data_IF_748223193866
#
_entry.id   IF_748223193866
#
_cell.length_a   1.000
_cell.length_b   1.000
_cell.length_c   1.000
_cell.angle_alpha   90.00
_cell.angle_beta   90.00
_cell.angle_gamma   90.00
#
_symmetry.space_group_name_H-M   'P 1'
#
loop_
_entity.id
_entity.type
_entity.pdbx_description
1 polymer ?
2 non-polymer ?
3 non-polymer ?
4 water ?
#
# COMPACT_ATOMS: atom_id res chain seq x y z
N UNK A 24 4.38 17.27 -5.80
CA UNK A 24 4.17 15.85 -5.43
C UNK A 24 5.04 14.98 -6.32
N UNK A 25 6.03 14.26 -5.76
CA UNK A 25 6.87 13.38 -6.54
C UNK A 25 6.04 12.25 -7.17
N UNK A 26 4.94 11.90 -6.52
CA UNK A 26 4.11 10.76 -7.01
C UNK A 26 3.31 11.14 -8.24
N UNK A 27 3.43 12.39 -8.70
CA UNK A 27 2.76 12.81 -9.96
C UNK A 27 3.78 12.88 -11.09
N UNK A 28 5.03 12.47 -10.82
CA UNK A 28 6.10 12.61 -11.83
C UNK A 28 6.26 11.32 -12.64
N UNK A 29 6.78 11.47 -13.85
CA UNK A 29 7.06 10.30 -14.71
C UNK A 29 8.12 9.42 -14.06
N UNK A 30 9.09 10.05 -13.43
CA UNK A 30 10.19 9.29 -12.78
C UNK A 30 9.58 8.26 -11.83
N UNK A 31 8.68 8.72 -10.97
CA UNK A 31 8.10 7.79 -10.01
C UNK A 31 7.13 6.83 -10.69
N UNK A 32 6.47 7.26 -11.76
CA UNK A 32 5.50 6.40 -12.42
C UNK A 32 6.17 5.13 -12.96
N UNK A 33 7.28 5.30 -13.68
CA UNK A 33 7.97 4.13 -14.20
C UNK A 33 8.53 3.24 -13.11
N UNK A 34 9.10 3.85 -12.05
CA UNK A 34 9.59 3.06 -10.92
C UNK A 34 8.46 2.23 -10.32
N UNK A 35 7.29 2.83 -10.14
CA UNK A 35 6.22 2.13 -9.45
C UNK A 35 5.49 1.14 -10.34
N UNK A 36 5.42 1.40 -11.64
CA UNK A 36 4.87 0.40 -12.55
C UNK A 36 5.77 -0.82 -12.62
N UNK A 37 7.10 -0.63 -12.63
CA UNK A 37 7.99 -1.78 -12.56
C UNK A 37 7.87 -2.48 -11.21
N UNK A 38 7.73 -1.69 -10.13
CA UNK A 38 7.62 -2.25 -8.79
C UNK A 38 6.37 -3.12 -8.67
N UNK A 39 5.27 -2.66 -9.26
CA UNK A 39 4.00 -3.34 -9.12
C UNK A 39 3.79 -4.44 -10.16
N UNK A 40 4.34 -4.29 -11.37
CA UNK A 40 4.03 -5.21 -12.46
C UNK A 40 5.24 -5.74 -13.21
N UNK A 41 6.46 -5.40 -12.78
CA UNK A 41 7.64 -5.82 -13.49
C UNK A 41 8.22 -7.12 -12.96
N UNK A 42 9.34 -7.55 -13.52
CA UNK A 42 10.02 -8.73 -13.02
C UNK A 42 10.69 -8.44 -11.68
N UNK A 43 10.99 -9.50 -10.96
CA UNK A 43 11.64 -9.35 -9.67
C UNK A 43 13.10 -8.98 -9.82
N UNK A 44 13.64 -8.43 -8.74
CA UNK A 44 15.05 -8.07 -8.65
C UNK A 44 15.68 -8.75 -7.44
N UNK A 45 16.95 -9.17 -7.60
CA UNK A 45 17.71 -9.82 -6.52
C UNK A 45 16.96 -11.02 -5.92
N UNK A 46 16.12 -11.66 -6.74
CA UNK A 46 15.30 -12.81 -6.33
C UNK A 46 14.31 -12.47 -5.22
N UNK A 47 13.97 -11.20 -5.06
CA UNK A 47 12.98 -10.80 -4.05
C UNK A 47 11.59 -10.87 -4.68
N UNK A 48 10.63 -11.52 -4.04
CA UNK A 48 9.28 -11.63 -4.63
C UNK A 48 8.62 -10.26 -4.78
N UNK A 49 7.69 -10.18 -5.74
CA UNK A 49 6.87 -8.97 -5.88
C UNK A 49 6.24 -8.60 -4.54
N UNK A 50 6.40 -7.33 -4.17
CA UNK A 50 6.05 -6.89 -2.82
C UNK A 50 4.55 -6.71 -2.64
N UNK A 51 3.84 -5.99 -3.52
CA UNK A 51 2.38 -5.90 -3.35
C UNK A 51 1.74 -7.27 -3.26
N UNK A 52 2.15 -8.21 -4.12
CA UNK A 52 1.60 -9.55 -4.06
C UNK A 52 1.97 -10.25 -2.76
N UNK A 53 3.25 -10.17 -2.35
CA UNK A 53 3.67 -10.80 -1.09
C UNK A 53 2.86 -10.27 0.08
N UNK A 54 2.56 -8.97 0.10
CA UNK A 54 1.78 -8.39 1.18
C UNK A 54 0.37 -8.97 1.21
N UNK A 55 -0.28 -9.02 0.06
CA UNK A 55 -1.66 -9.51 0.00
C UNK A 55 -1.72 -11.00 0.28
N UNK A 56 -0.68 -11.77 -0.08
CA UNK A 56 -0.65 -13.17 0.29
C UNK A 56 -0.71 -13.33 1.80
N UNK A 57 0.01 -12.48 2.54
CA UNK A 57 -0.03 -12.53 4.00
C UNK A 57 -1.40 -12.09 4.53
N UNK A 58 -1.96 -11.02 3.98
CA UNK A 58 -3.30 -10.60 4.38
C UNK A 58 -4.31 -11.73 4.20
N UNK A 59 -4.27 -12.40 3.03
CA UNK A 59 -5.26 -13.43 2.73
C UNK A 59 -5.02 -14.70 3.55
N UNK A 60 -3.82 -14.90 4.07
CA UNK A 60 -3.55 -16.04 4.93
C UNK A 60 -4.13 -15.86 6.32
N UNK A 61 -4.57 -14.65 6.66
CA UNK A 61 -5.02 -14.32 8.01
C UNK A 61 -6.45 -13.81 8.08
N UNK A 62 -7.06 -13.47 6.95
CA UNK A 62 -8.43 -12.95 6.97
C UNK A 62 -9.41 -14.09 7.18
N UNK A 63 -10.12 -14.05 8.30
CA UNK A 63 -11.08 -15.07 8.65
C UNK A 63 -12.53 -14.62 8.52
N UNK A 64 -12.77 -13.41 8.02
CA UNK A 64 -14.10 -12.86 7.90
C UNK A 64 -14.69 -13.06 6.52
N UNK A 65 -15.77 -12.32 6.25
CA UNK A 65 -16.43 -12.38 4.96
C UNK A 65 -15.59 -11.66 3.90
N UNK A 66 -15.89 -11.95 2.64
CA UNK A 66 -15.04 -11.42 1.57
C UNK A 66 -15.82 -10.54 0.61
N UNK A 67 -16.65 -9.64 1.14
CA UNK A 67 -17.45 -8.77 0.32
C UNK A 67 -16.75 -7.51 -0.15
N UNK A 68 -15.94 -6.88 0.71
CA UNK A 68 -15.41 -5.55 0.40
C UNK A 68 -14.06 -5.33 1.04
N UNK A 69 -13.08 -4.89 0.23
CA UNK A 69 -11.76 -4.55 0.71
C UNK A 69 -11.37 -3.16 0.24
N UNK A 70 -10.52 -2.50 1.03
CA UNK A 70 -10.04 -1.15 0.77
C UNK A 70 -8.52 -1.15 0.73
N UNK A 71 -7.94 -0.57 -0.32
CA UNK A 71 -6.49 -0.47 -0.53
C UNK A 71 -6.12 1.01 -0.49
N UNK A 72 -5.52 1.46 0.62
CA UNK A 72 -5.22 2.86 0.84
C UNK A 72 -3.78 3.16 0.46
N UNK A 73 -3.57 4.21 -0.34
CA UNK A 73 -2.25 4.43 -0.93
C UNK A 73 -1.93 3.38 -1.96
N UNK A 74 -2.92 3.01 -2.78
CA UNK A 74 -2.81 1.86 -3.68
C UNK A 74 -1.82 2.07 -4.82
N UNK A 75 -1.37 3.30 -5.08
CA UNK A 75 -0.46 3.62 -6.20
C UNK A 75 -1.05 3.03 -7.48
N UNK A 76 -0.30 2.25 -8.26
CA UNK A 76 -0.74 1.82 -9.57
C UNK A 76 -1.46 0.47 -9.52
N UNK A 77 -1.74 -0.03 -8.32
CA UNK A 77 -2.86 -0.95 -8.14
C UNK A 77 -2.59 -2.43 -7.99
N UNK A 78 -1.33 -2.91 -7.91
CA UNK A 78 -1.11 -4.35 -7.90
C UNK A 78 -1.78 -5.02 -6.69
N UNK A 79 -1.69 -4.41 -5.52
CA UNK A 79 -2.32 -5.00 -4.34
C UNK A 79 -3.85 -5.03 -4.47
N UNK A 80 -4.44 -4.06 -5.16
CA UNK A 80 -5.89 -4.07 -5.36
C UNK A 80 -6.31 -5.21 -6.28
N UNK A 81 -5.58 -5.42 -7.38
CA UNK A 81 -5.93 -6.51 -8.28
C UNK A 81 -5.73 -7.87 -7.61
N UNK A 82 -4.71 -7.98 -6.75
CA UNK A 82 -4.53 -9.24 -6.03
C UNK A 82 -5.67 -9.48 -5.05
N UNK A 83 -6.12 -8.43 -4.35
CA UNK A 83 -7.25 -8.57 -3.44
C UNK A 83 -8.53 -8.96 -4.19
N UNK A 84 -8.68 -8.48 -5.42
CA UNK A 84 -9.88 -8.76 -6.21
C UNK A 84 -9.97 -10.22 -6.65
N UNK A 85 -8.91 -11.00 -6.50
CA UNK A 85 -9.03 -12.44 -6.74
C UNK A 85 -9.91 -13.11 -5.71
N UNK A 86 -10.11 -12.48 -4.55
CA UNK A 86 -10.87 -13.07 -3.46
C UNK A 86 -12.07 -12.24 -3.00
N UNK A 87 -12.02 -10.92 -3.13
CA UNK A 87 -13.09 -10.06 -2.62
C UNK A 87 -14.03 -9.65 -3.74
N UNK A 88 -15.32 -9.50 -3.40
CA UNK A 88 -16.31 -9.16 -4.41
C UNK A 88 -16.15 -7.74 -4.94
N UNK A 89 -15.66 -6.82 -4.11
CA UNK A 89 -15.43 -5.43 -4.48
C UNK A 89 -14.15 -4.99 -3.80
N UNK A 90 -13.28 -4.28 -4.53
CA UNK A 90 -12.03 -3.72 -4.00
C UNK A 90 -11.96 -2.26 -4.42
N UNK A 91 -11.85 -1.37 -3.43
CA UNK A 91 -11.71 0.06 -3.66
C UNK A 91 -10.26 0.45 -3.42
N UNK A 92 -9.63 1.06 -4.41
CA UNK A 92 -8.26 1.56 -4.28
C UNK A 92 -8.24 3.07 -4.30
N UNK A 93 -7.58 3.67 -3.31
CA UNK A 93 -7.55 5.12 -3.15
C UNK A 93 -6.11 5.59 -3.09
N UNK A 94 -5.77 6.63 -3.87
CA UNK A 94 -4.45 7.23 -3.81
C UNK A 94 -4.61 8.72 -4.10
N UNK A 95 -3.70 9.52 -3.55
CA UNK A 95 -3.71 10.96 -3.79
C UNK A 95 -3.19 11.33 -5.17
N UNK A 96 -2.41 10.46 -5.82
CA UNK A 96 -1.81 10.75 -7.12
C UNK A 96 -2.78 10.45 -8.25
N UNK A 97 -3.17 11.50 -9.00
CA UNK A 97 -4.03 11.28 -10.15
C UNK A 97 -3.31 10.48 -11.22
N UNK A 98 -2.00 10.70 -11.41
CA UNK A 98 -1.28 9.94 -12.43
C UNK A 98 -1.25 8.47 -12.09
N UNK A 99 -1.10 8.12 -10.82
CA UNK A 99 -1.14 6.72 -10.42
C UNK A 99 -2.52 6.12 -10.65
N UNK A 100 -3.57 6.85 -10.25
CA UNK A 100 -4.93 6.31 -10.35
C UNK A 100 -5.33 6.13 -11.80
N UNK A 101 -4.93 7.07 -12.67
CA UNK A 101 -5.22 6.93 -14.10
C UNK A 101 -4.54 5.69 -14.69
N UNK A 102 -3.36 5.33 -14.21
CA UNK A 102 -2.70 4.11 -14.70
C UNK A 102 -3.42 2.86 -14.20
N UNK A 103 -3.79 2.83 -12.91
CA UNK A 103 -4.52 1.68 -12.39
C UNK A 103 -5.83 1.49 -13.13
N UNK A 104 -6.56 2.59 -13.38
CA UNK A 104 -7.84 2.49 -14.09
C UNK A 104 -7.65 2.01 -15.52
N UNK A 105 -6.60 2.49 -16.21
CA UNK A 105 -6.35 2.02 -17.56
C UNK A 105 -6.04 0.53 -17.57
N UNK A 106 -5.30 0.05 -16.56
CA UNK A 106 -5.03 -1.38 -16.46
C UNK A 106 -6.32 -2.17 -16.23
N UNK A 107 -7.19 -1.67 -15.35
CA UNK A 107 -8.44 -2.37 -15.08
C UNK A 107 -9.31 -2.45 -16.33
N UNK A 108 -9.31 -1.40 -17.12
CA UNK A 108 -10.22 -1.31 -18.26
C UNK A 108 -9.65 -1.91 -19.54
N UNK A 109 -8.34 -1.74 -19.78
CA UNK A 109 -7.72 -2.26 -20.99
C UNK A 109 -6.92 -3.54 -20.76
N UNK A 110 -6.57 -3.84 -19.51
CA UNK A 110 -5.79 -5.02 -19.22
C UNK A 110 -4.30 -4.87 -19.44
N UNK A 111 -3.84 -3.73 -19.97
CA UNK A 111 -2.45 -3.53 -20.34
C UNK A 111 -2.15 -2.05 -20.33
N UNK A 112 -0.88 -1.71 -20.11
CA UNK A 112 -0.42 -0.36 -20.41
C UNK A 112 1.07 -0.44 -20.70
N UNK A 113 1.61 0.63 -21.26
CA UNK A 113 3.04 0.70 -21.51
C UNK A 113 3.63 1.91 -20.78
N UNK A 114 4.93 1.83 -20.48
CA UNK A 114 5.58 2.88 -19.70
C UNK A 114 7.08 2.85 -19.98
N UNK A 115 7.76 3.91 -19.57
CA UNK A 115 9.22 3.98 -19.71
C UNK A 115 9.89 3.80 -18.36
N UNK A 116 11.09 3.18 -18.38
CA UNK A 116 11.96 3.14 -17.22
C UNK A 116 13.32 3.70 -17.61
N UNK A 117 14.07 4.19 -16.62
CA UNK A 117 15.38 4.75 -16.89
C UNK A 117 16.42 3.65 -16.97
N UNK A 118 17.24 3.68 -18.03
CA UNK A 118 18.40 2.81 -18.10
C UNK A 118 19.60 3.51 -17.47
N UNK A 119 20.02 4.63 -18.06
CA UNK A 119 21.21 5.35 -17.64
C UNK A 119 21.07 6.78 -18.15
N UNK A 120 21.05 7.74 -17.23
CA UNK A 120 20.90 9.13 -17.63
C UNK A 120 19.58 9.35 -18.34
N UNK A 121 19.66 9.88 -19.57
CA UNK A 121 18.51 10.10 -20.43
C UNK A 121 18.14 8.88 -21.27
N UNK A 122 18.93 7.80 -21.22
CA UNK A 122 18.60 6.60 -21.98
C UNK A 122 17.50 5.83 -21.26
N UNK A 123 16.42 5.53 -21.97
CA UNK A 123 15.23 4.93 -21.37
C UNK A 123 14.78 3.74 -22.20
N UNK A 124 13.89 2.93 -21.62
CA UNK A 124 13.39 1.71 -22.25
C UNK A 124 11.91 1.55 -21.98
N UNK A 125 11.15 1.19 -23.02
CA UNK A 125 9.70 1.01 -22.89
C UNK A 125 9.37 -0.41 -22.46
N UNK A 126 8.35 -0.53 -21.60
CA UNK A 126 7.94 -1.78 -20.96
C UNK A 126 6.42 -1.88 -20.99
N UNK A 127 5.91 -3.08 -20.76
CA UNK A 127 4.46 -3.35 -20.71
C UNK A 127 4.09 -3.96 -19.37
N UNK A 128 3.00 -3.46 -18.79
CA UNK A 128 2.33 -4.13 -17.66
C UNK A 128 1.10 -4.83 -18.21
N UNK A 129 0.91 -6.09 -17.80
CA UNK A 129 -0.10 -6.95 -18.43
C UNK A 129 -0.80 -7.76 -17.34
N UNK A 130 -2.10 -7.49 -17.13
CA UNK A 130 -2.84 -8.20 -16.10
C UNK A 130 -3.02 -9.67 -16.45
N UNK A 131 -3.26 -9.97 -17.74
CA UNK A 131 -3.51 -11.36 -18.12
C UNK A 131 -2.30 -12.24 -17.84
N UNK A 132 -1.08 -11.72 -18.09
CA UNK A 132 0.12 -12.49 -17.78
C UNK A 132 0.26 -12.77 -16.29
N UNK A 133 -0.35 -11.94 -15.45
CA UNK A 133 -0.26 -12.10 -13.99
C UNK A 133 -1.46 -12.82 -13.41
N UNK A 134 -2.36 -13.31 -14.27
CA UNK A 134 -3.61 -13.98 -13.86
C UNK A 134 -4.52 -13.05 -13.07
N UNK A 135 -4.53 -11.77 -13.46
CA UNK A 135 -5.30 -10.74 -12.77
C UNK A 135 -6.42 -10.13 -13.61
N UNK A 136 -6.55 -10.52 -14.89
CA UNK A 136 -7.52 -9.85 -15.74
C UNK A 136 -8.95 -10.26 -15.45
N UNK A 137 -9.18 -11.51 -15.04
CA UNK A 137 -10.53 -12.04 -14.93
C UNK A 137 -11.34 -11.32 -13.86
N UNK A 138 -10.67 -10.80 -12.83
CA UNK A 138 -11.33 -10.14 -11.71
C UNK A 138 -11.07 -8.64 -11.67
N UNK A 139 -10.45 -8.06 -12.71
CA UNK A 139 -10.18 -6.63 -12.72
C UNK A 139 -11.46 -5.80 -12.64
N UNK A 140 -12.58 -6.34 -13.12
CA UNK A 140 -13.85 -5.63 -13.04
C UNK A 140 -14.37 -5.44 -11.62
N UNK A 141 -13.80 -6.15 -10.66
CA UNK A 141 -14.19 -5.99 -9.26
C UNK A 141 -13.51 -4.79 -8.59
N UNK A 142 -12.61 -4.11 -9.29
CA UNK A 142 -11.89 -2.99 -8.71
C UNK A 142 -12.50 -1.66 -9.12
N UNK A 143 -12.31 -0.67 -8.27
CA UNK A 143 -12.64 0.72 -8.59
C UNK A 143 -11.59 1.61 -7.94
N UNK A 144 -10.90 2.41 -8.75
CA UNK A 144 -9.83 3.29 -8.27
C UNK A 144 -10.32 4.72 -8.25
N UNK A 145 -9.96 5.47 -7.21
CA UNK A 145 -10.36 6.87 -7.12
C UNK A 145 -9.29 7.68 -6.43
N UNK A 146 -9.20 8.96 -6.80
CA UNK A 146 -8.33 9.90 -6.11
C UNK A 146 -8.95 10.25 -4.77
N UNK A 147 -8.12 10.27 -3.73
CA UNK A 147 -8.59 10.62 -2.40
C UNK A 147 -7.43 10.80 -1.44
N UNK A 148 -7.75 11.41 -0.31
CA UNK A 148 -6.79 11.71 0.75
C UNK A 148 -7.03 10.75 1.90
N UNK A 149 -6.06 9.87 2.15
CA UNK A 149 -6.18 8.88 3.21
C UNK A 149 -6.24 9.50 4.60
N UNK A 150 -5.88 10.76 4.75
CA UNK A 150 -6.00 11.43 6.03
C UNK A 150 -7.38 12.08 6.22
N UNK A 151 -8.22 12.09 5.18
CA UNK A 151 -9.53 12.70 5.26
C UNK A 151 -10.41 12.03 4.19
N UNK A 152 -10.78 10.79 4.46
CA UNK A 152 -11.57 10.00 3.52
C UNK A 152 -13.02 10.48 3.50
N UNK A 153 -13.68 10.34 2.35
CA UNK A 153 -15.08 10.76 2.24
C UNK A 153 -15.97 10.01 3.24
N UNK A 154 -16.99 10.70 3.76
CA UNK A 154 -17.84 10.06 4.76
C UNK A 154 -18.84 9.08 4.16
N UNK A 155 -18.86 8.94 2.83
CA UNK A 155 -19.72 8.04 2.10
C UNK A 155 -19.07 6.68 1.81
N UNK A 156 -17.83 6.47 2.29
CA UNK A 156 -17.05 5.31 1.89
C UNK A 156 -17.57 4.00 2.47
N UNK A 157 -18.40 4.03 3.51
CA UNK A 157 -18.87 2.78 4.09
C UNK A 157 -17.80 2.08 4.89
N UNK A 158 -17.98 0.79 5.11
CA UNK A 158 -17.03 0.00 5.89
C UNK A 158 -16.67 -1.28 5.15
N UNK A 159 -15.64 -1.95 5.65
CA UNK A 159 -14.92 -2.96 4.88
C UNK A 159 -14.62 -4.19 5.72
N UNK A 160 -14.50 -5.32 5.03
CA UNK A 160 -14.05 -6.55 5.66
C UNK A 160 -12.53 -6.54 5.88
N UNK A 161 -11.80 -5.85 5.01
CA UNK A 161 -10.34 -5.85 5.04
C UNK A 161 -9.84 -4.50 4.54
N UNK A 162 -8.81 -3.97 5.21
CA UNK A 162 -8.14 -2.76 4.75
C UNK A 162 -6.65 -3.03 4.68
N UNK A 163 -6.03 -2.66 3.56
CA UNK A 163 -4.59 -2.76 3.36
C UNK A 163 -4.00 -1.38 3.17
N UNK A 164 -2.93 -1.08 3.87
CA UNK A 164 -2.19 0.18 3.69
C UNK A 164 -0.71 -0.13 3.60
N UNK A 165 -0.19 -0.25 2.38
CA UNK A 165 1.19 -0.64 2.16
C UNK A 165 2.11 0.55 1.94
N UNK A 166 3.17 0.59 2.75
CA UNK A 166 4.20 1.64 2.66
C UNK A 166 3.59 3.04 2.64
N UNK A 167 2.59 3.25 3.48
CA UNK A 167 1.84 4.51 3.48
C UNK A 167 2.05 5.35 4.74
N UNK A 168 2.08 4.74 5.92
CA UNK A 168 2.02 5.49 7.17
C UNK A 168 3.18 6.49 7.28
N UNK A 169 4.36 6.13 6.78
CA UNK A 169 5.52 7.02 6.86
C UNK A 169 5.59 8.00 5.70
N UNK A 170 4.53 8.09 4.89
CA UNK A 170 4.45 9.07 3.82
C UNK A 170 3.27 10.01 4.00
N UNK A 171 2.64 10.02 5.21
CA UNK A 171 1.46 10.82 5.48
C UNK A 171 1.77 12.02 6.34
N UNK A 172 1.17 13.18 6.09
CA UNK A 172 1.46 14.35 6.93
C UNK A 172 0.78 14.31 8.29
N UNK A 173 -0.29 13.54 8.43
CA UNK A 173 -1.02 13.42 9.70
C UNK A 173 -1.34 11.95 9.95
N UNK A 174 -0.35 11.19 10.43
CA UNK A 174 -0.61 9.76 10.70
C UNK A 174 -1.73 9.54 11.70
N UNK A 175 -1.85 10.41 12.71
CA UNK A 175 -2.90 10.20 13.70
C UNK A 175 -4.28 10.36 13.09
N UNK A 176 -4.46 11.35 12.20
CA UNK A 176 -5.76 11.53 11.57
C UNK A 176 -6.12 10.34 10.69
N UNK A 177 -5.11 9.78 10.00
CA UNK A 177 -5.31 8.57 9.22
C UNK A 177 -5.80 7.42 10.12
N UNK A 178 -5.07 7.15 11.21
CA UNK A 178 -5.39 6.01 12.08
C UNK A 178 -6.74 6.19 12.76
N UNK A 179 -7.14 7.42 13.05
CA UNK A 179 -8.39 7.66 13.77
C UNK A 179 -9.62 7.21 12.99
N UNK A 180 -9.50 7.07 11.66
CA UNK A 180 -10.61 6.62 10.83
C UNK A 180 -10.80 5.12 10.86
N UNK A 181 -9.76 4.35 11.17
CA UNK A 181 -9.75 2.94 10.86
C UNK A 181 -10.73 2.10 11.68
N UNK A 182 -10.90 2.32 13.00
CA UNK A 182 -11.93 1.52 13.71
C UNK A 182 -13.30 1.61 13.05
N UNK A 183 -13.71 2.80 12.60
CA UNK A 183 -15.02 2.93 11.98
C UNK A 183 -15.08 2.33 10.59
N UNK A 184 -13.93 2.10 9.95
CA UNK A 184 -13.92 1.60 8.58
C UNK A 184 -13.83 0.09 8.48
N UNK A 185 -13.54 -0.62 9.58
CA UNK A 185 -13.41 -2.08 9.55
C UNK A 185 -14.54 -2.69 10.38
N UNK A 186 -15.26 -3.64 9.77
CA UNK A 186 -16.29 -4.39 10.47
C UNK A 186 -15.65 -5.25 11.56
N UNK A 187 -16.34 -5.49 12.67
CA UNK A 187 -15.80 -6.40 13.69
C UNK A 187 -15.53 -7.77 13.09
N UNK A 188 -14.38 -8.34 13.43
CA UNK A 188 -13.90 -9.55 12.81
C UNK A 188 -13.09 -9.33 11.55
N UNK A 189 -13.04 -8.10 11.05
CA UNK A 189 -12.28 -7.80 9.86
C UNK A 189 -10.80 -7.68 10.15
N UNK A 190 -10.03 -7.45 9.08
CA UNK A 190 -8.57 -7.42 9.16
C UNK A 190 -8.04 -6.10 8.64
N UNK A 191 -7.12 -5.49 9.40
CA UNK A 191 -6.34 -4.36 8.95
C UNK A 191 -4.88 -4.78 8.84
N UNK A 192 -4.25 -4.50 7.69
CA UNK A 192 -2.83 -4.78 7.51
C UNK A 192 -2.11 -3.51 7.11
N UNK A 193 -1.07 -3.18 7.87
CA UNK A 193 -0.22 -2.01 7.67
C UNK A 193 1.20 -2.51 7.44
N UNK A 194 1.85 -2.04 6.38
CA UNK A 194 3.28 -2.30 6.21
C UNK A 194 4.03 -0.99 6.08
N UNK A 195 5.27 -0.99 6.57
CA UNK A 195 6.11 0.20 6.50
C UNK A 195 7.55 -0.11 6.87
N UNK A 196 8.52 0.51 6.18
CA UNK A 196 9.91 0.50 6.65
C UNK A 196 10.21 1.60 7.66
N UNK A 197 9.22 2.45 7.96
CA UNK A 197 9.36 3.51 8.97
C UNK A 197 10.48 4.47 8.59
N UNK A 198 10.48 4.91 7.33
CA UNK A 198 11.43 5.90 6.85
C UNK A 198 10.86 7.28 7.10
N UNK A 199 11.06 7.78 8.31
CA UNK A 199 10.46 9.06 8.75
C UNK A 199 11.25 10.24 8.22
N UNK A 200 10.57 11.16 7.54
CA UNK A 200 11.24 12.32 6.92
C UNK A 200 10.36 13.55 7.12
N UNK A 201 10.92 14.67 7.60
CA UNK A 201 10.13 15.90 7.74
C UNK A 201 9.47 16.36 6.43
N UNK A 202 10.00 15.99 5.26
CA UNK A 202 9.40 16.34 3.96
C UNK A 202 8.02 15.69 3.84
N UNK A 203 7.83 14.57 4.53
CA UNK A 203 6.56 13.81 4.41
C UNK A 203 5.72 13.96 5.68
N UNK A 204 6.38 13.92 6.83
CA UNK A 204 5.64 14.03 8.10
C UNK A 204 6.30 15.07 9.01
N UNK A 205 5.61 16.17 9.34
CA UNK A 205 6.16 17.11 10.33
C UNK A 205 6.56 16.39 11.61
N UNK A 206 7.72 16.78 12.16
CA UNK A 206 8.25 16.08 13.33
C UNK A 206 7.24 16.06 14.48
N UNK A 207 6.53 17.16 14.70
CA UNK A 207 5.57 17.22 15.80
C UNK A 207 4.43 16.22 15.63
N UNK A 208 4.27 15.64 14.44
CA UNK A 208 3.19 14.70 14.15
C UNK A 208 3.67 13.26 14.07
N UNK A 209 4.95 13.00 14.28
CA UNK A 209 5.42 11.62 14.31
C UNK A 209 4.74 10.86 15.44
N UNK A 210 4.35 9.61 15.18
CA UNK A 210 3.78 8.76 16.21
C UNK A 210 4.81 7.81 16.82
N UNK A 211 6.04 7.83 16.32
CA UNK A 211 7.11 7.03 16.86
C UNK A 211 8.42 7.45 16.24
N UNK A 212 9.47 6.70 16.55
CA UNK A 212 10.80 7.05 16.08
C UNK A 212 11.50 8.11 16.90
N UNK A 213 11.23 8.16 18.21
CA UNK A 213 11.86 9.15 19.07
C UNK A 213 11.86 8.62 20.49
N UNK A 214 12.58 9.32 21.35
CA UNK A 214 12.57 9.06 22.78
C UNK A 214 11.61 10.04 23.44
N UNK A 215 10.85 9.53 24.42
CA UNK A 215 9.94 10.36 25.19
C UNK A 215 10.06 9.91 26.64
N UNK A 216 10.20 10.87 27.56
CA UNK A 216 10.53 10.57 28.95
C UNK A 216 11.80 9.72 29.05
N UNK A 217 12.72 9.87 28.11
CA UNK A 217 13.96 9.12 28.14
C UNK A 217 13.83 7.67 27.75
N UNK A 218 12.73 7.27 27.13
CA UNK A 218 12.53 5.89 26.69
C UNK A 218 12.14 5.89 25.21
N UNK A 219 12.55 4.85 24.47
CA UNK A 219 12.27 4.82 23.03
C UNK A 219 10.81 4.55 22.75
N UNK A 220 10.25 5.30 21.81
CA UNK A 220 8.90 5.07 21.30
C UNK A 220 9.08 4.69 19.82
N UNK A 221 8.90 3.41 19.52
CA UNK A 221 8.98 2.93 18.15
C UNK A 221 7.70 3.24 17.40
N UNK A 222 7.78 3.23 16.06
CA UNK A 222 6.56 3.41 15.27
C UNK A 222 5.53 2.34 15.60
N UNK A 223 5.98 1.10 15.85
CA UNK A 223 5.04 0.06 16.21
C UNK A 223 4.35 0.38 17.53
N UNK A 224 5.08 0.96 18.50
CA UNK A 224 4.46 1.43 19.73
C UNK A 224 3.39 2.48 19.45
N UNK A 225 3.67 3.40 18.53
CA UNK A 225 2.69 4.41 18.18
C UNK A 225 1.46 3.81 17.52
N UNK A 226 1.67 2.82 16.64
CA UNK A 226 0.53 2.14 16.03
C UNK A 226 -0.35 1.48 17.10
N UNK A 227 0.27 0.80 18.08
CA UNK A 227 -0.50 0.15 19.13
C UNK A 227 -1.28 1.18 19.95
N UNK A 228 -0.63 2.31 20.28
CA UNK A 228 -1.29 3.32 21.09
C UNK A 228 -2.54 3.85 20.39
N UNK A 229 -2.48 4.03 19.07
CA UNK A 229 -3.60 4.59 18.33
C UNK A 229 -4.67 3.58 17.95
N UNK A 230 -4.32 2.29 17.83
CA UNK A 230 -5.27 1.31 17.31
C UNK A 230 -5.90 0.42 18.38
N UNK A 231 -5.19 0.18 19.50
CA UNK A 231 -5.69 -0.69 20.55
C UNK A 231 -6.66 0.07 21.45
N UNK A 232 -7.68 -0.59 22.01
CA UNK A 232 -8.04 -2.00 21.89
C UNK A 232 -9.06 -2.25 20.78
N UNK A 233 -9.48 -1.22 20.04
CA UNK A 233 -10.41 -1.45 18.94
C UNK A 233 -9.89 -2.50 17.98
N UNK A 234 -8.58 -2.54 17.77
CA UNK A 234 -7.90 -3.58 17.01
C UNK A 234 -7.02 -4.37 17.96
N UNK A 235 -6.83 -5.66 17.66
CA UNK A 235 -5.90 -6.51 18.41
C UNK A 235 -4.77 -6.91 17.46
N UNK A 236 -3.53 -6.62 17.86
CA UNK A 236 -2.38 -6.99 17.06
C UNK A 236 -2.22 -8.52 17.04
N UNK A 237 -2.20 -9.09 15.84
CA UNK A 237 -1.88 -10.51 15.67
C UNK A 237 -0.36 -10.65 15.75
N UNK A 238 0.13 -11.02 16.91
CA UNK A 238 1.56 -11.04 17.11
C UNK A 238 2.13 -12.37 16.61
N UNK A 239 3.40 -12.38 16.20
CA UNK A 239 4.34 -11.27 16.08
C UNK A 239 4.26 -10.59 14.72
N UNK A 240 4.78 -9.38 14.59
CA UNK A 240 4.92 -8.76 13.28
C UNK A 240 5.91 -9.55 12.43
N UNK A 241 5.91 -9.26 11.13
CA UNK A 241 6.67 -10.00 10.13
C UNK A 241 7.42 -9.03 9.23
N UNK A 242 8.66 -9.36 8.90
CA UNK A 242 9.43 -8.58 7.94
C UNK A 242 9.09 -9.03 6.52
N UNK A 243 8.83 -8.08 5.62
CA UNK A 243 8.60 -8.35 4.20
C UNK A 243 9.54 -7.45 3.41
N UNK A 244 10.51 -8.00 2.67
CA UNK A 244 11.44 -7.15 1.92
C UNK A 244 10.87 -6.70 0.58
N UNK A 245 11.50 -5.66 0.02
CA UNK A 245 11.11 -5.20 -1.30
C UNK A 245 12.26 -4.50 -1.99
N UNK A 246 12.18 -4.45 -3.32
CA UNK A 246 13.21 -3.85 -4.16
C UNK A 246 12.54 -2.93 -5.16
N UNK A 247 12.90 -1.64 -5.13
CA UNK A 247 12.46 -0.65 -6.11
C UNK A 247 13.60 -0.35 -7.06
N UNK A 248 13.32 -0.42 -8.36
CA UNK A 248 14.30 -0.17 -9.41
C UNK A 248 14.29 1.31 -9.77
N UNK A 249 15.45 1.96 -9.66
CA UNK A 249 15.59 3.35 -10.10
C UNK A 249 16.29 3.49 -11.46
N UNK A 250 17.33 2.69 -11.71
CA UNK A 250 17.99 2.64 -13.00
C UNK A 250 18.32 1.18 -13.26
N UNK A 251 19.00 0.90 -14.38
CA UNK A 251 19.47 -0.45 -14.61
C UNK A 251 20.32 -0.94 -13.45
N UNK A 252 21.08 -0.03 -12.82
CA UNK A 252 22.05 -0.42 -11.80
C UNK A 252 21.66 -0.05 -10.38
N UNK A 253 20.82 0.96 -10.17
CA UNK A 253 20.52 1.49 -8.83
C UNK A 253 19.16 1.00 -8.34
N UNK A 254 19.13 0.48 -7.10
CA UNK A 254 17.90 -0.03 -6.50
C UNK A 254 17.83 0.36 -5.03
N UNK A 255 16.61 0.45 -4.52
CA UNK A 255 16.38 0.49 -3.08
C UNK A 255 15.99 -0.92 -2.66
N UNK A 256 16.60 -1.43 -1.60
CA UNK A 256 16.34 -2.78 -1.10
C UNK A 256 16.05 -2.65 0.39
N UNK A 257 14.80 -2.81 0.78
CA UNK A 257 14.35 -2.37 2.09
C UNK A 257 13.48 -3.44 2.74
N UNK A 258 13.49 -3.49 4.07
CA UNK A 258 12.76 -4.51 4.82
C UNK A 258 11.63 -3.82 5.57
N UNK A 259 10.41 -3.95 5.06
CA UNK A 259 9.25 -3.37 5.73
C UNK A 259 8.79 -4.27 6.88
N UNK A 260 8.16 -3.66 7.88
CA UNK A 260 7.50 -4.41 8.93
C UNK A 260 6.00 -4.47 8.61
N UNK A 261 5.45 -5.68 8.60
CA UNK A 261 4.03 -5.91 8.41
C UNK A 261 3.36 -6.18 9.75
N UNK A 262 2.30 -5.46 10.04
CA UNK A 262 1.52 -5.66 11.26
C UNK A 262 0.08 -5.94 10.89
N UNK A 263 -0.48 -6.99 11.49
CA UNK A 263 -1.82 -7.47 11.18
C UNK A 263 -2.71 -7.24 12.40
N UNK A 264 -3.89 -6.66 12.18
CA UNK A 264 -4.74 -6.16 13.27
C UNK A 264 -6.16 -6.66 13.06
N UNK A 265 -6.69 -7.40 14.02
CA UNK A 265 -8.07 -7.89 13.95
C UNK A 265 -8.99 -6.88 14.63
N UNK A 266 -10.09 -6.54 13.96
CA UNK A 266 -11.06 -5.63 14.55
C UNK A 266 -11.87 -6.35 15.62
N UNK A 267 -11.89 -5.78 16.81
CA UNK A 267 -12.67 -6.33 17.92
C UNK A 267 -14.15 -5.98 17.79
X LIG B 1 1.00 0.93 -1.53
X LIG B 1 2.02 1.14 -2.62
X LIG B 1 3.19 0.17 -2.47
X LIG B 1 3.35 -0.40 -1.38
X LIG B 1 3.90 0.03 -3.46
X LIG B 1 2.54 2.58 -2.64
X LIG B 1 3.37 3.03 -1.45
X LIG B 1 4.22 4.60 -1.83
X LIG B 1 5.65 4.55 -0.74
X LIG B 1 3.14 5.75 -0.96
X LIG B 1 1.85 5.96 -1.71
X LIG B 1 0.96 6.75 -0.89
X LIG B 1 1.96 6.70 -3.05
X LIG B 1 1.23 6.01 -4.04
X LIG B 1 1.37 8.08 -2.74
X LIG B 1 0.78 8.69 -3.87
X LIG B 1 0.32 7.70 -1.69
X LIG B 1 -0.10 8.79 -0.81
X LIG B 1 0.71 9.69 -0.18
X LIG B 1 0.05 10.53 0.58
X LIG B 1 -1.27 10.15 0.45
X LIG B 1 -2.46 10.64 1.01
X LIG B 1 -2.52 11.68 1.85
X LIG B 1 -3.62 10.03 0.68
X LIG B 1 -3.56 8.99 -0.16
X LIG B 1 -2.50 8.44 -0.76
X LIG B 1 -1.37 9.07 -0.40
X LIG C 1 7.84 -2.43 -25.84
X LIG C 1 8.27 -3.69 -26.29
X LIG C 1 6.85 -2.46 -24.76
X LIG C 1 6.99 -3.57 -23.91
X LIG D 1 18.73 -6.63 -9.86
X LIG D 1 18.29 -7.91 -10.23
X LIG D 1 20.06 -6.29 -10.42
X LIG D 1 20.45 -7.14 -11.46
X LIG E 1 -2.48 10.01 -17.16
X LIG E 1 -1.22 9.52 -17.63
X LIG E 1 -2.34 11.47 -16.80
X LIG E 1 -2.72 11.63 -15.42
X LIG F 1 11.79 7.08 -17.39
X LIG F 1 11.94 7.23 -16.01
X LIG F 1 11.80 8.39 -18.06
X LIG F 1 10.69 8.58 -18.91
X LIG G 1 -7.90 4.16 22.06
X LIG G 1 -8.27 3.72 23.34
X LIG G 1 -6.66 4.98 22.02
X LIG G 1 -6.36 5.66 23.22
#
# INVERSE_FOLDING_TARGET
MGSSHHHHHHSSGLVPRGSHMTDNPYETDELLGQYLDFHYGPGHFDVPNYPKACIEQALAHHTGTTGRALDLGCAVGRSSFELARRFDEVIGIDLSRRFIDSATRLAEQGQLQYQVTLEGELIERRTADLAALELSNTAGRTRFQVGDACALDDTLGRFDLIFAGNLIDRLPDPAAFLAQLPALVRPGGLLMITSPYTLLPEFTPRERWIGGFERNGQPVRMLDGLRHHLEPDFVLLEPTRDIPFVIRETTRKYQHTVAEASLWRRA
SAM N CA C O OXT CB CG SD CE C5' C4' O4' C3' O3' C2' O2' C1' N9 C8 N7 C5 C6 N6 N1 C2 N3 C4
EDO C1 O1 C2 O2
EDO C1 O1 C2 O2
EDO C1 O1 C2 O2
EDO C1 O1 C2 O2
EDO C1 O1 C2 O2
#
